data_IF_485885882695
#
_entry.id   IF_485885882695
#
_cell.length_a   1.000
_cell.length_b   1.000
_cell.length_c   1.000
_cell.angle_alpha   90.00
_cell.angle_beta   90.00
_cell.angle_gamma   90.00
#
_symmetry.space_group_name_H-M   'P 1'
#
loop_
_entity.id
_entity.type
_entity.pdbx_description
1 polymer ?
#
# COMPACT_ATOMS: atom_id res chain seq x y z
N UNK A 1 -13.21 6.60 7.53
CA UNK A 1 -11.46 7.11 7.50
C UNK A 1 -11.17 7.94 6.98
N UNK A 2 -11.99 9.08 7.46
CA UNK A 2 -11.68 10.29 6.43
C UNK A 2 -10.25 11.31 6.30
N UNK A 3 -9.06 10.36 6.80
CA UNK A 3 -7.86 11.11 7.27
C UNK A 3 -6.96 10.54 6.38
N UNK A 4 -7.05 9.00 5.35
CA UNK A 4 -6.35 8.17 4.73
C UNK A 4 -5.93 8.95 3.25
N UNK A 5 -4.47 9.34 3.36
CA UNK A 5 -4.15 10.30 2.13
C UNK A 5 -2.96 8.74 1.58
N UNK A 6 -3.20 8.00 1.95
CA UNK A 6 -1.74 6.93 0.98
C UNK A 6 -1.83 5.72 1.95
N UNK A 7 -2.05 4.58 1.06
CA UNK A 7 -1.93 3.17 1.48
C UNK A 7 -0.37 2.54 1.09
N UNK A 8 0.05 1.50 1.76
CA UNK A 8 0.74 0.92 1.02
C UNK A 8 0.37 -0.59 1.23
N UNK A 9 0.77 -1.30 0.56
CA UNK A 9 0.25 -2.55 0.12
C UNK A 9 1.29 -3.38 0.24
N UNK A 10 1.39 -4.70 0.79
CA UNK A 10 2.85 -5.35 1.07
C UNK A 10 1.75 -7.07 0.43
N UNK A 11 1.89 -7.58 -0.80
CA UNK A 11 1.43 -8.26 -1.63
C UNK A 11 1.84 -9.54 -1.18
N UNK A 12 1.44 -10.00 -0.27
CA UNK A 12 1.55 -11.23 0.31
C UNK A 12 1.01 -12.88 -0.30
N UNK A 13 1.19 -13.82 -0.26
CA UNK A 13 0.59 -14.92 -0.72
C UNK A 13 -0.92 -15.09 -0.12
N UNK A 14 -1.11 -15.43 0.76
CA UNK A 14 -2.59 -15.66 0.91
C UNK A 14 -2.83 -14.36 2.43
N UNK A 15 -1.85 -13.63 2.44
CA UNK A 15 -2.57 -12.09 3.23
C UNK A 15 -1.56 -11.19 2.78
N UNK A 16 -2.58 -10.04 2.74
CA UNK A 16 -2.33 -8.69 2.65
C UNK A 16 -1.99 -7.31 3.83
N UNK A 17 -0.79 -7.07 4.09
CA UNK A 17 -0.45 -5.90 5.09
C UNK A 17 -0.80 -4.64 4.36
N UNK A 18 -1.43 -3.94 5.59
CA UNK A 18 -1.35 -2.31 4.70
C UNK A 18 -1.24 -1.46 5.71
N UNK A 19 -0.42 -0.53 5.50
CA UNK A 19 -0.14 0.92 6.51
C UNK A 19 -0.59 1.72 5.51
N UNK A 20 -1.44 2.51 6.29
CA UNK A 20 -2.32 3.63 5.77
C UNK A 20 -1.67 5.21 6.59
N UNK A 21 -1.71 5.88 6.12
CA UNK A 21 -1.06 7.37 6.52
C UNK A 21 -1.37 8.84 6.07
N UNK A 22 -1.55 9.30 7.07
CA UNK A 22 -2.26 11.08 6.61
C UNK A 22 -1.61 11.67 5.52
N UNK A 23 -2.16 12.93 5.54
CA UNK A 23 -1.16 13.86 4.38
C UNK A 23 0.13 14.06 4.69
N UNK A 24 0.29 14.34 6.54
CA UNK A 24 1.73 14.42 7.38
C UNK A 24 2.35 13.03 6.92
N UNK A 25 2.06 12.29 6.54
CA UNK A 25 3.17 10.89 6.60
C UNK A 25 2.96 10.21 7.99
N UNK A 26 2.00 10.83 8.72
CA UNK A 26 1.95 9.86 10.06
C UNK A 26 0.68 8.26 10.15
N UNK A 27 1.31 7.38 10.39
CA UNK A 27 0.79 6.29 10.32
C UNK A 27 -1.13 6.42 11.28
N UNK A 28 -2.38 6.14 10.57
CA UNK A 28 -3.08 6.34 10.88
C UNK A 28 -4.20 4.77 11.30
N UNK A 29 -3.49 3.98 10.38
CA UNK A 29 -4.19 2.55 10.50
C UNK A 29 -3.28 1.46 10.11
N UNK A 30 -3.01 0.58 10.77
CA UNK A 30 -2.70 -1.07 10.25
C UNK A 30 -3.82 -2.38 10.18
N UNK A 31 -3.88 -2.87 9.27
CA UNK A 31 -4.18 -4.29 9.48
C UNK A 31 -4.00 -5.14 8.67
N UNK A 32 -3.82 -6.44 8.94
CA UNK A 32 -3.91 -7.83 7.86
C UNK A 32 -5.29 -8.45 7.50
N UNK A 33 -4.86 -8.48 6.05
CA UNK A 33 -6.22 -8.82 5.52
C UNK A 33 -6.32 -9.91 4.43
N UNK A 34 -7.16 -11.09 4.61
CA UNK A 34 -7.41 -11.66 3.48
C UNK A 34 -7.53 -11.01 2.09
N UNK A 35 -7.96 -11.59 0.74
CA UNK A 35 -8.08 -10.77 -0.40
C UNK A 35 -9.24 -10.47 -0.52
N UNK A 36 -10.30 -11.16 -0.26
CA UNK A 36 -11.95 -10.89 0.21
C UNK A 36 -11.76 -9.48 1.04
N UNK A 37 -11.38 -9.95 2.07
CA UNK A 37 -11.11 -8.63 3.28
C UNK A 37 -10.98 -7.70 2.70
N UNK A 38 -9.62 -7.47 1.64
CA UNK A 38 -8.93 -6.29 1.78
C UNK A 38 -10.03 -5.51 0.27
N UNK A 39 -10.35 -6.15 -0.49
CA UNK A 39 -11.26 -5.79 -1.16
C UNK A 39 -12.47 -5.23 -0.83
N UNK A 40 -12.82 -5.83 0.58
CA UNK A 40 -14.40 -5.04 0.79
C UNK A 40 -13.72 -3.88 1.46
N UNK A 41 -12.91 -3.74 2.24
CA UNK A 41 -12.71 -2.70 2.81
C UNK A 41 -12.29 -1.19 1.78
N UNK A 42 -11.12 -1.94 1.07
CA UNK A 42 -10.93 -0.97 0.10
C UNK A 42 -11.96 -0.51 -0.64
N UNK A 43 -13.18 -1.04 -0.78
CA UNK A 43 -14.46 -0.62 -1.32
C UNK A 43 -14.91 0.13 -0.57
N UNK A 44 -14.64 0.30 0.95
CA UNK A 44 -15.68 1.25 1.76
C UNK A 44 -14.61 2.60 2.02
N UNK A 45 -13.24 2.88 1.28
CA UNK A 45 -12.68 4.20 1.46
C UNK A 45 -12.93 5.17 0.43
N UNK A 46 -12.67 5.78 0.81
CA UNK A 46 -12.87 6.94 -0.23
C UNK A 46 -11.54 6.91 -1.31
N UNK A 47 -11.44 7.42 -2.56
CA UNK A 47 -10.93 7.30 -3.51
C UNK A 47 -8.97 8.01 -2.88
N UNK A 48 -8.36 6.96 -3.16
CA UNK A 48 -6.88 7.38 -2.32
C UNK A 48 -6.04 6.36 -3.39
N UNK A 49 -4.58 7.19 -3.10
CA UNK A 49 -3.51 6.88 -4.08
C UNK A 49 -3.07 5.70 -3.11
N UNK A 50 -2.74 4.45 -3.82
CA UNK A 50 -2.71 2.80 -3.32
C UNK A 50 -1.32 2.44 -3.73
N UNK A 51 0.12 2.29 -2.84
CA UNK A 51 1.27 1.99 -3.38
C UNK A 51 1.79 0.61 -3.44
N UNK A 52 2.41 -0.32 -3.94
CA UNK A 52 2.65 -1.35 -3.82
C UNK A 52 3.80 -1.55 -4.94
N UNK A 53 4.65 -2.55 -4.02
CA UNK A 53 5.65 -2.97 -5.13
C UNK A 53 5.89 -3.55 -6.31
N UNK A 54 6.36 -3.19 -7.04
CA UNK A 54 6.18 -4.32 -8.31
C UNK A 54 6.63 -5.86 -8.43
N UNK A 55 5.63 -6.58 -8.65
CA UNK A 55 5.93 -8.15 -8.30
C UNK A 55 4.33 -8.45 -9.53
N UNK A 56 4.59 -10.07 -9.53
CA UNK A 56 3.90 -10.61 -10.44
C UNK A 56 2.16 -10.55 -10.23
N UNK A 57 1.69 -9.98 -9.18
CA UNK A 57 0.53 -10.04 -8.56
C UNK A 57 0.20 -8.67 -8.51
N UNK A 58 1.04 -7.42 -8.96
CA UNK A 58 0.69 -6.05 -8.72
C UNK A 58 -0.15 -5.87 -9.86
N UNK A 59 -0.11 -6.36 -10.96
CA UNK A 59 -0.54 -5.41 -12.20
C UNK A 59 -2.18 -5.90 -11.63
N UNK A 60 -2.39 -7.06 -11.53
CA UNK A 60 -3.97 -7.90 -11.26
C UNK A 60 -4.50 -6.92 -9.78
N UNK A 61 -3.92 -6.65 -8.80
CA UNK A 61 -4.62 -6.04 -8.13
C UNK A 61 -4.60 -4.66 -8.76
N UNK A 62 -3.66 -4.16 -9.28
CA UNK A 62 -3.73 -2.52 -9.78
C UNK A 62 -4.94 -1.90 -10.12
N UNK A 63 -5.20 -3.15 -11.20
CA UNK A 63 -6.80 -2.98 -11.96
C UNK A 63 -7.80 -3.40 -11.02
N UNK A 64 -7.71 -4.22 -9.63
CA UNK A 64 -8.63 -4.11 -8.98
C UNK A 64 -9.22 -2.59 -8.49
N UNK A 65 -8.05 -2.33 -8.00
CA UNK A 65 -7.87 -1.06 -7.68
C UNK A 65 -8.48 0.17 -8.33
N UNK A 66 -7.88 0.34 -9.55
CA UNK A 66 -8.71 0.92 -10.62
C UNK A 66 -10.28 0.78 -10.45
N UNK A 67 -10.94 -0.24 -10.49
CA UNK A 67 -12.38 -0.61 -10.72
C UNK A 67 -12.79 0.15 -9.38
N UNK A 68 -12.30 -0.11 -7.89
CA UNK A 68 -12.47 0.53 -7.19
C UNK A 68 -12.52 2.44 -7.01
N UNK A 69 -12.44 2.49 -7.71
CA UNK A 69 -12.14 4.48 -7.91
C UNK A 69 -10.59 5.20 -7.16
N UNK A 70 -9.80 3.62 -7.02
CA UNK A 70 -8.44 4.07 -6.20
C UNK A 70 -7.00 4.62 -7.15
N UNK A 71 -6.16 5.26 -6.88
CA UNK A 71 -5.12 5.58 -7.41
C UNK A 71 -3.99 4.72 -7.54
N UNK A 72 -3.93 3.19 -7.87
CA UNK A 72 -2.98 2.99 -7.94
C UNK A 72 -1.57 3.05 -8.17
N UNK A 73 -0.03 2.89 -7.62
CA UNK A 73 1.15 3.22 -8.05
C UNK A 73 1.93 2.33 -7.84
N UNK A 74 2.61 1.82 -8.67
CA UNK A 74 3.21 0.63 -8.44
C UNK A 74 5.07 1.03 -8.45
N UNK A 75 5.80 0.09 -7.31
CA UNK A 75 7.34 1.17 -7.42
C UNK A 75 8.14 -0.03 -7.23
N UNK A 76 8.85 0.19 -8.01
CA UNK A 76 9.90 -0.70 -8.31
C UNK A 76 10.68 -1.34 -6.63
N UNK A 77 11.34 -2.64 -6.26
CA UNK A 77 11.99 -3.18 -5.36
C UNK A 77 13.03 -2.55 -4.87
N UNK A 78 13.68 -1.90 -5.63
CA UNK A 78 15.13 -1.50 -5.55
C UNK A 78 14.84 0.43 -5.11
N UNK A 79 13.61 0.24 -5.26
CA UNK A 79 13.45 2.16 -4.35
C UNK A 79 12.39 1.35 -3.27
N UNK A 80 12.02 0.47 -2.94
CA UNK A 80 11.34 0.38 -1.82
C UNK A 80 12.65 -0.14 -0.46
N UNK A 81 13.71 -0.61 -0.59
CA UNK A 81 14.58 -1.13 -0.13
C UNK A 81 15.16 -0.61 0.77
N UNK A 82 15.34 1.02 0.14
CA UNK A 82 16.27 1.92 1.15
C UNK A 82 15.34 2.08 2.25
N UNK A 83 13.96 1.90 2.39
CA UNK A 83 13.11 2.51 3.45
C UNK A 83 12.85 1.12 4.49
N UNK A 84 13.36 -0.11 4.23
CA UNK A 84 12.87 -0.96 5.08
C UNK A 84 13.54 -1.36 6.23
N UNK A 85 12.80 -1.07 6.94
CA UNK A 85 13.76 -0.73 8.69
C UNK A 85 14.46 -2.35 8.96
N UNK A 86 15.15 -2.52 9.93
CA UNK A 86 15.94 -3.10 10.69
C UNK A 86 15.22 -4.89 10.98
N UNK A 87 14.23 -4.36 11.59
CA UNK A 87 13.45 -5.82 12.06
C UNK A 87 12.00 -5.83 11.17
N UNK A 88 12.57 -6.86 10.35
CA UNK A 88 11.94 -6.93 9.05
C UNK A 88 10.45 -7.50 9.73
N UNK A 89 9.45 -6.87 9.09
CA UNK A 89 7.72 -7.65 9.28
C UNK A 89 6.90 -7.36 8.32
N UNK A 90 5.80 -7.83 8.10
CA UNK A 90 5.38 -7.24 7.07
C UNK A 90 4.53 -6.00 6.92
N UNK A 91 4.28 -5.68 8.11
CA UNK A 91 4.02 -4.39 8.08
C UNK A 91 4.92 -3.08 8.14
N UNK A 92 6.54 -4.04 8.38
CA UNK A 92 7.60 -2.64 7.87
C UNK A 92 7.95 -2.90 6.13
N UNK A 93 7.00 -3.71 6.04
CA UNK A 93 7.36 -3.38 4.27
C UNK A 93 6.12 -2.80 3.86
N UNK A 94 5.23 -2.95 4.36
CA UNK A 94 4.00 -1.71 3.90
C UNK A 94 4.63 -0.40 4.37
N UNK A 95 4.91 -0.41 5.50
CA UNK A 95 5.67 1.13 5.72
C UNK A 95 6.63 1.62 4.54
N UNK A 96 7.75 0.64 4.55
CA UNK A 96 8.37 1.00 3.63
C UNK A 96 8.28 1.94 2.17
N UNK A 97 7.07 1.01 1.58
CA UNK A 97 6.26 0.84 0.36
C UNK A 97 5.80 2.66 0.20
N UNK A 98 4.95 3.20 1.32
CA UNK A 98 4.29 4.58 1.75
C UNK A 98 5.54 5.10 1.99
N UNK A 99 6.43 4.98 2.29
CA UNK A 99 7.49 5.88 2.45
C UNK A 99 8.32 6.54 1.44
N UNK A 100 8.78 4.92 0.37
CA UNK A 100 9.29 5.13 -1.18
C UNK A 100 7.75 6.25 -2.09
N UNK A 101 6.61 5.50 -2.04
CA UNK A 101 5.81 6.80 -3.00
C UNK A 101 5.34 7.88 -2.58
N UNK A 102 5.63 8.20 -1.09
CA UNK A 102 5.92 9.64 -0.48
C UNK A 102 7.06 10.48 -1.42
N UNK A 103 8.04 9.98 -1.61
CA UNK A 103 8.86 11.14 -2.10
C UNK A 103 8.77 11.34 -3.64
N UNK A 104 8.93 12.73 -4.09
CA UNK A 104 8.74 13.32 -5.17
C UNK A 104 9.62 12.73 -6.34
N UNK A 105 10.61 12.67 -6.02
CA UNK A 105 11.09 11.66 -7.35
C UNK A 105 11.18 10.78 -7.34
N UNK A 106 9.82 9.92 -6.72
CA UNK A 106 9.06 8.44 -7.05
C UNK A 106 8.32 8.53 -7.80
N UNK A 107 8.50 7.67 -9.03
CA UNK A 107 7.21 7.68 -10.07
C UNK A 107 6.86 6.05 -10.17
#
# INVERSE_FOLDING_TARGET
MENIALIGIDLGKNSFHIHCQDRRGKAVYRKKFTRPKLIEFLATCPATTIAMEACGGSHFMARKLEELEHFPKLISPQFVRPFVKSNKNDFVDAEAICEAASRPSMR
#
